data_IF_286410523933
#
_entry.id   IF_286410523933
#
_cell.length_a   1.000
_cell.length_b   1.000
_cell.length_c   1.000
_cell.angle_alpha   90.00
_cell.angle_beta   90.00
_cell.angle_gamma   90.00
#
_symmetry.space_group_name_H-M   'P 1'
#
loop_
_entity.id
_entity.type
_entity.pdbx_description
1 polymer ?
#
# COMPACT_ATOMS: atom_id res chain seq x y z
N UNK A 1 -21.40 12.49 2.86
CA UNK A 1 -22.05 12.75 3.75
C UNK A 1 -23.09 14.01 3.89
N UNK A 2 -23.43 14.47 3.44
CA UNK A 2 -25.08 15.04 3.24
C UNK A 2 -25.96 14.16 2.05
N UNK A 3 -25.32 13.39 0.86
CA UNK A 3 -26.20 12.46 0.77
C UNK A 3 -26.60 11.40 1.48
N UNK A 4 -26.35 11.24 2.61
CA UNK A 4 -26.43 9.61 3.35
C UNK A 4 -27.53 10.79 4.52
N UNK A 5 -27.30 11.78 4.75
CA UNK A 5 -28.10 12.71 5.90
C UNK A 5 -29.99 12.95 5.13
N UNK A 6 -29.58 13.26 4.17
CA UNK A 6 -30.81 13.71 3.27
C UNK A 6 -31.60 12.25 2.45
N UNK A 7 -30.76 11.22 2.71
CA UNK A 7 -31.70 9.67 2.26
C UNK A 7 -31.89 9.11 3.96
N UNK A 8 -31.60 9.12 4.80
CA UNK A 8 -31.40 8.65 6.19
C UNK A 8 -30.15 7.54 6.46
N UNK A 9 -29.48 7.39 5.48
CA UNK A 9 -28.12 5.94 5.25
C UNK A 9 -26.99 6.22 5.87
N UNK A 10 -26.43 5.21 6.19
CA UNK A 10 -25.33 5.54 7.14
C UNK A 10 -24.04 5.58 6.37
N UNK A 11 -23.42 6.53 6.30
CA UNK A 11 -22.00 6.84 5.56
C UNK A 11 -21.14 5.86 6.42
N UNK A 12 -20.55 5.20 5.54
CA UNK A 12 -19.31 4.38 6.41
C UNK A 12 -18.24 4.66 5.84
N UNK A 13 -16.90 5.37 6.20
CA UNK A 13 -15.79 5.73 6.00
C UNK A 13 -14.83 4.41 5.11
N UNK A 14 -13.99 4.34 4.40
CA UNK A 14 -13.58 3.00 3.42
C UNK A 14 -12.38 3.16 4.93
N UNK A 15 -11.61 4.03 5.68
CA UNK A 15 -10.91 3.96 6.32
C UNK A 15 -10.84 4.78 8.04
N UNK A 16 -11.26 5.71 7.92
CA UNK A 16 -11.45 6.30 8.99
C UNK A 16 -12.96 6.09 9.69
N UNK A 17 -12.74 4.52 10.23
CA UNK A 17 -14.24 3.55 10.97
C UNK A 17 -13.39 2.48 11.51
N UNK A 18 -13.96 2.53 12.67
CA UNK A 18 -13.48 1.31 13.71
C UNK A 18 -13.87 0.18 13.00
N UNK A 19 -14.60 -0.08 12.39
CA UNK A 19 -15.47 -1.33 11.86
C UNK A 19 -14.57 -1.80 10.92
N UNK A 20 -14.47 -0.78 9.88
CA UNK A 20 -13.29 -1.01 9.29
C UNK A 20 -11.72 -1.18 8.77
N UNK A 21 -11.21 -0.91 10.20
CA UNK A 21 -10.09 -1.33 10.97
C UNK A 21 -10.05 -2.72 11.34
N UNK A 22 -11.44 -3.01 12.32
CA UNK A 22 -11.91 -4.66 12.68
C UNK A 22 -11.61 -5.56 11.75
N UNK A 23 -12.57 -5.33 10.27
CA UNK A 23 -12.37 -5.93 9.41
C UNK A 23 -10.87 -6.80 8.55
N UNK A 24 -10.32 -4.87 8.31
CA UNK A 24 -8.83 -5.49 8.14
C UNK A 24 -8.03 -6.02 9.08
N UNK A 25 -7.94 -6.05 10.47
CA UNK A 25 -7.80 -6.95 11.33
C UNK A 25 -7.45 -8.36 11.25
N UNK A 26 -8.19 -8.86 10.59
CA UNK A 26 -8.74 -10.60 10.06
C UNK A 26 -7.73 -11.04 9.13
N UNK A 27 -7.47 -9.90 8.08
CA UNK A 27 -6.52 -10.35 7.14
C UNK A 27 -4.90 -10.44 7.82
N UNK A 28 -4.68 -9.73 8.63
CA UNK A 28 -3.37 -9.66 10.10
C UNK A 28 -3.26 -11.35 10.61
N UNK A 29 -4.35 -11.40 11.17
CA UNK A 29 -4.26 -13.05 11.51
C UNK A 29 -3.87 -14.24 10.20
N UNK A 30 -4.47 -13.87 9.19
CA UNK A 30 -4.55 -14.97 8.65
C UNK A 30 -2.88 -14.94 8.06
N UNK A 31 -2.07 -13.55 7.73
CA UNK A 31 -0.70 -13.41 7.90
C UNK A 31 0.11 -14.29 8.90
N UNK A 32 -0.06 -14.30 9.80
CA UNK A 32 0.38 -14.98 11.22
C UNK A 32 0.33 -16.22 11.26
N UNK A 33 -0.75 -16.46 10.76
CA UNK A 33 -1.02 -18.17 10.62
C UNK A 33 -0.87 -18.94 9.27
N UNK A 34 -0.18 -18.51 8.25
CA UNK A 34 -0.29 -18.98 6.96
C UNK A 34 1.06 -18.43 6.39
N UNK A 35 1.77 -17.44 7.03
CA UNK A 35 2.96 -16.58 6.97
C UNK A 35 4.16 -17.01 8.44
N UNK A 36 4.18 -17.97 8.92
CA UNK A 36 5.07 -17.52 10.46
C UNK A 36 6.43 -17.63 9.58
N UNK A 37 7.17 -16.81 10.78
CA UNK A 37 8.51 -16.70 10.60
C UNK A 37 8.95 -15.67 9.19
N UNK A 38 8.06 -14.76 8.81
CA UNK A 38 8.17 -13.61 8.22
C UNK A 38 8.97 -12.30 9.27
N UNK A 39 10.08 -11.78 8.56
CA UNK A 39 10.46 -10.90 9.42
C UNK A 39 9.62 -9.04 9.11
N UNK A 40 9.65 -9.03 7.81
CA UNK A 40 8.82 -7.65 7.82
C UNK A 40 7.41 -8.16 6.53
N UNK A 41 6.44 -7.81 6.65
CA UNK A 41 4.84 -7.45 5.78
C UNK A 41 5.27 -6.00 5.35
N UNK A 42 5.17 -6.14 3.81
CA UNK A 42 5.10 -4.46 3.00
C UNK A 42 3.37 -4.35 2.79
N UNK A 43 2.62 -3.34 3.39
CA UNK A 43 1.52 -3.33 3.21
C UNK A 43 1.19 -1.66 2.79
N UNK A 44 0.40 -1.88 1.55
CA UNK A 44 0.52 -0.64 0.97
C UNK A 44 -0.63 0.37 1.90
N UNK A 45 -0.50 1.68 1.52
CA UNK A 45 -1.26 2.96 2.76
C UNK A 45 -1.60 3.76 2.11
N UNK A 46 -3.12 3.70 2.25
CA UNK A 46 -3.79 5.32 1.47
C UNK A 46 -4.19 6.27 2.77
N UNK A 47 -5.64 5.82 3.04
CA UNK A 47 -6.08 6.43 3.90
C UNK A 47 -5.82 5.58 5.63
N UNK A 48 -4.98 4.15 5.41
CA UNK A 48 -4.33 3.75 6.54
C UNK A 48 -5.78 2.58 6.89
N UNK A 49 -6.43 2.33 7.13
CA UNK A 49 -7.51 1.60 7.52
C UNK A 49 -7.23 0.10 7.12
N UNK A 50 -6.40 -0.14 6.41
CA UNK A 50 -5.64 -1.32 5.71
C UNK A 50 -4.65 -2.11 6.78
N UNK A 51 -3.49 -0.86 6.59
CA UNK A 51 -2.23 -1.02 7.76
C UNK A 51 -2.75 -0.93 9.01
N UNK A 52 -3.61 -0.43 9.76
CA UNK A 52 -3.73 -0.06 10.87
C UNK A 52 -4.26 -1.08 11.17
N UNK A 53 -5.12 -1.86 11.07
CA UNK A 53 -5.69 -3.25 10.97
C UNK A 53 -4.87 -4.23 10.93
N UNK A 54 -4.29 -4.43 10.26
CA UNK A 54 -3.05 -5.63 10.12
C UNK A 54 -1.78 -5.37 11.36
N UNK A 55 -1.79 -3.68 11.65
CA UNK A 55 -0.86 -3.78 12.65
C UNK A 55 -1.06 -4.03 13.88
N UNK A 56 -2.52 -3.72 14.11
CA UNK A 56 -2.91 -3.84 15.48
C UNK A 56 -3.36 -5.55 15.79
N UNK A 57 -3.35 -6.30 14.49
CA UNK A 57 -3.66 -7.94 14.75
C UNK A 57 -2.29 -8.40 14.87
N UNK A 58 -1.05 -7.57 14.29
CA UNK A 58 0.17 -8.16 14.53
C UNK A 58 1.00 -7.68 15.37
N UNK A 59 0.28 -6.61 16.17
CA UNK A 59 1.17 -6.60 17.29
C UNK A 59 1.74 -7.37 18.60
N UNK A 60 3.37 -7.38 19.36
CA UNK A 60 3.57 -8.24 19.63
C UNK A 60 4.13 -9.29 19.23
N UNK A 61 3.75 -9.85 17.98
CA UNK A 61 4.64 -10.91 17.59
C UNK A 61 5.77 -10.09 16.94
N UNK A 62 7.30 -10.90 16.42
CA UNK A 62 7.95 -11.18 16.30
C UNK A 62 8.40 -10.83 14.40
N UNK A 63 7.63 -9.68 14.00
CA UNK A 63 7.66 -9.03 12.97
C UNK A 63 6.92 -7.21 12.94
N UNK A 64 7.39 -7.05 12.08
CA UNK A 64 7.40 -5.63 11.65
C UNK A 64 6.45 -5.48 10.23
N UNK A 65 5.43 -4.23 10.73
CA UNK A 65 4.36 -4.41 9.09
C UNK A 65 5.15 -2.70 8.68
N UNK A 66 5.43 -2.29 7.76
CA UNK A 66 5.97 -1.55 6.86
C UNK A 66 4.98 -1.05 5.97
N UNK A 67 4.18 0.32 6.20
CA UNK A 67 3.28 0.86 5.32
C UNK A 67 4.24 1.16 3.87
N UNK A 68 3.90 0.83 2.69
CA UNK A 68 4.11 1.56 1.63
C UNK A 68 3.23 2.70 0.83
N UNK A 69 3.25 3.88 0.67
CA UNK A 69 2.86 4.98 0.18
C UNK A 69 2.90 5.22 -0.94
N UNK A 70 2.46 6.23 -2.09
CA UNK A 70 3.10 6.46 -3.35
C UNK A 70 3.54 7.95 -3.23
N UNK A 71 4.87 8.35 -3.88
CA UNK A 71 5.78 9.54 -3.77
C UNK A 71 4.72 10.83 -3.74
N UNK A 72 3.62 10.74 -4.91
CA UNK A 72 2.48 11.17 -5.13
C UNK A 72 1.56 12.18 -3.60
N UNK A 73 1.72 11.00 -2.63
CA UNK A 73 0.84 11.08 -1.99
C UNK A 73 1.71 11.01 -0.82
N UNK A 74 2.80 11.91 -0.09
CA UNK A 74 3.15 12.01 0.31
C UNK A 74 2.97 11.86 2.70
N UNK A 75 1.57 11.38 2.54
CA UNK A 75 0.63 12.39 3.90
C UNK A 75 1.63 11.53 4.83
N UNK A 76 1.51 9.73 4.83
CA UNK A 76 2.59 8.65 5.99
C UNK A 76 4.44 9.10 6.24
N UNK A 77 4.32 9.09 5.22
CA UNK A 77 5.69 9.49 5.34
C UNK A 77 5.98 11.15 6.15
N UNK A 78 5.24 11.75 5.85
CA UNK A 78 5.36 13.30 6.54
C UNK A 78 5.01 13.06 8.05
N UNK A 79 3.95 12.35 8.04
CA UNK A 79 3.08 12.17 9.70
C UNK A 79 4.02 11.45 10.43
N UNK A 80 4.72 10.48 9.92
CA UNK A 80 5.21 9.39 10.87
C UNK A 80 6.76 10.04 10.65
N UNK A 81 7.56 10.92 10.01
CA UNK A 81 8.29 11.35 10.63
C UNK A 81 8.19 13.10 11.27
N UNK A 82 7.30 13.81 10.92
CA UNK A 82 6.79 14.85 12.21
C UNK A 82 6.36 14.45 13.45
N UNK A 83 5.50 13.21 13.23
CA UNK A 83 4.68 12.74 14.80
C UNK A 83 3.15 13.84 14.55
N UNK A 84 3.12 14.29 13.65
CA UNK A 84 2.27 15.13 13.61
C UNK A 84 1.22 14.38 12.36
N UNK A 85 0.05 14.91 12.23
CA UNK A 85 -1.18 14.48 11.41
C UNK A 85 -1.72 16.14 11.26
N UNK A 86 -1.19 16.33 10.19
CA UNK A 86 -1.69 17.90 9.11
C UNK A 86 -1.84 18.07 8.16
N UNK A 87 -2.24 18.74 6.92
CA UNK A 87 -2.85 18.74 6.16
C UNK A 87 -1.68 18.72 5.17
N UNK A 88 -1.09 17.55 4.16
CA UNK A 88 -0.16 17.53 3.24
C UNK A 88 -0.63 17.30 1.77
N UNK A 89 -0.17 18.46 0.98
CA UNK A 89 -0.46 18.48 -0.61
C UNK A 89 -0.14 16.52 -1.17
N UNK A 90 -1.18 16.44 -2.11
CA UNK A 90 -0.88 15.23 -2.92
C UNK A 90 -1.10 15.57 -4.03
N UNK A 91 -0.74 14.77 -5.18
CA UNK A 91 -0.90 14.98 -6.62
C UNK A 91 -1.90 13.72 -7.57
N UNK A 92 -1.65 13.77 -8.38
CA UNK A 92 -2.20 12.29 -9.11
C UNK A 92 -0.98 11.26 -9.05
N UNK A 93 -1.60 10.29 -8.96
CA UNK A 93 -0.76 8.68 -9.33
C UNK A 93 -1.72 8.00 -9.80
N UNK A 94 -0.63 7.07 -10.79
CA UNK A 94 -0.99 5.80 -11.46
C UNK A 94 -2.43 5.02 -10.11
N UNK A 95 -1.83 4.99 -8.90
CA UNK A 95 -2.32 4.25 -7.99
C UNK A 95 -3.23 5.15 -6.99
N UNK A 96 -4.51 5.31 -8.00
CA UNK A 96 -5.57 5.90 -7.57
C UNK A 96 -5.90 5.50 -5.92
N UNK A 97 -6.11 4.17 -5.57
CA UNK A 97 -6.83 4.07 -4.27
C UNK A 97 -5.51 4.65 -3.20
N UNK A 98 -4.19 4.94 -3.42
CA UNK A 98 -3.64 5.18 -2.55
C UNK A 98 -3.30 6.64 -2.24
N UNK A 99 -4.12 7.57 -3.38
CA UNK A 99 -3.34 9.15 -3.70
C UNK A 99 -4.46 9.71 -2.82
N UNK A 100 -4.73 10.70 -2.54
CA UNK A 100 -5.83 11.77 -2.31
C UNK A 100 -5.40 12.30 -0.89
N UNK A 101 -6.47 12.90 -0.13
CA UNK A 101 -6.06 14.25 1.01
C UNK A 101 -6.61 12.79 2.11
N UNK A 102 -5.69 12.84 3.60
CA UNK A 102 -6.31 11.95 4.06
C UNK A 102 -6.79 13.49 5.47
N UNK A 103 -7.90 13.24 5.94
CA UNK A 103 -8.08 13.99 7.26
C UNK A 103 -7.41 13.98 8.57
N UNK A 104 -6.42 14.85 9.25
CA UNK A 104 -5.39 14.67 10.29
C UNK A 104 -5.90 14.00 11.19
N UNK A 105 -7.19 14.24 11.17
CA UNK A 105 -8.47 13.66 12.25
C UNK A 105 -8.75 12.34 12.64
N UNK A 106 -8.07 11.71 11.58
CA UNK A 106 -8.38 10.22 11.24
C UNK A 106 -8.05 9.24 11.97
N UNK A 107 -8.72 8.38 12.62
CA UNK A 107 -8.70 7.22 13.83
C UNK A 107 -7.43 6.56 13.82
N UNK A 108 -6.80 6.61 11.88
CA UNK A 108 -5.81 5.65 11.37
C UNK A 108 -4.61 6.18 11.87
N UNK A 109 -4.28 7.59 12.22
CA UNK A 109 -2.83 8.08 12.55
C UNK A 109 -2.21 7.19 13.80
N UNK A 110 -2.88 7.62 14.82
CA UNK A 110 -2.61 7.25 16.26
C UNK A 110 -1.80 5.80 15.90
N UNK A 111 -2.91 4.73 15.54
CA UNK A 111 -2.68 3.17 15.09
C UNK A 111 -1.45 3.47 14.21
N UNK A 112 -1.35 3.73 12.99
CA UNK A 112 -0.05 3.38 12.29
C UNK A 112 0.95 4.02 12.54
N UNK A 113 1.25 5.12 13.70
CA UNK A 113 1.95 5.68 14.51
C UNK A 113 2.85 5.10 15.34
N UNK A 114 1.74 4.10 16.62
CA UNK A 114 2.56 3.65 17.10
C UNK A 114 3.01 2.54 16.86
N UNK A 115 2.44 1.62 16.24
CA UNK A 115 2.67 0.46 15.76
C UNK A 115 3.12 0.33 14.39
N UNK A 116 3.86 1.16 13.90
CA UNK A 116 4.12 0.62 12.59
C UNK A 116 5.67 2.03 12.58
N UNK A 117 6.97 1.10 12.63
CA UNK A 117 8.38 1.88 12.76
C UNK A 117 8.67 2.51 11.14
N UNK A 118 8.05 2.46 10.44
CA UNK A 118 8.20 2.91 8.61
C UNK A 118 7.33 3.01 7.77
N UNK A 119 7.41 4.09 6.81
CA UNK A 119 6.58 3.70 5.88
C UNK A 119 7.88 4.08 4.86
N UNK A 120 7.81 3.22 3.92
CA UNK A 120 8.40 3.26 2.17
C UNK A 120 7.56 4.25 1.02
N UNK A 121 8.32 5.07 0.21
CA UNK A 121 7.83 5.67 -0.91
C UNK A 121 8.27 4.94 -2.01
N UNK A 122 7.28 5.13 -2.90
CA UNK A 122 7.23 4.45 -4.38
C UNK A 122 6.55 5.07 -5.41
N UNK A 123 7.30 5.42 -6.59
CA UNK A 123 7.13 6.43 -7.64
C UNK A 123 6.06 5.21 -8.56
N UNK A 124 5.25 5.93 -9.51
CA UNK A 124 4.44 5.33 -10.40
C UNK A 124 5.57 4.68 -11.20
N UNK A 125 6.53 4.86 -11.62
CA UNK A 125 7.32 3.70 -12.96
C UNK A 125 7.99 2.88 -11.54
N UNK A 126 8.14 3.03 -10.39
CA UNK A 126 8.14 1.54 -10.00
C UNK A 126 7.10 0.71 -9.31
N UNK A 127 5.79 1.18 -9.37
CA UNK A 127 4.64 0.71 -9.49
C UNK A 127 4.16 0.27 -10.65
N UNK A 128 4.02 0.58 -11.70
CA UNK A 128 4.01 0.55 -12.84
C UNK A 128 4.76 -0.98 -13.18
N UNK A 129 6.22 -0.97 -13.44
CA UNK A 129 7.17 -2.18 -13.30
C UNK A 129 6.62 -3.17 -12.56
N UNK A 130 6.06 -3.08 -10.69
CA UNK A 130 5.84 -4.30 -10.05
C UNK A 130 4.33 -4.77 -11.08
N UNK A 131 3.22 -4.06 -11.32
CA UNK A 131 2.52 -4.46 -11.72
C UNK A 131 2.65 -5.29 -13.87
N UNK A 132 4.10 -5.03 -13.81
CA UNK A 132 3.70 -5.60 -15.34
C UNK A 132 5.34 -6.80 -14.50
N UNK A 133 5.82 -6.52 -13.65
CA UNK A 133 6.57 -8.46 -13.01
C UNK A 133 5.68 -8.99 -13.01
N UNK A 134 4.74 -8.89 -12.08
CA UNK A 134 3.58 -10.00 -11.40
C UNK A 134 2.89 -10.21 -12.86
N UNK A 135 2.17 -9.78 -13.68
CA UNK A 135 1.82 -10.50 -15.20
C UNK A 135 2.84 -11.43 -15.27
N UNK A 136 4.05 -10.90 -15.89
CA UNK A 136 4.78 -11.83 -16.96
C UNK A 136 5.40 -12.78 -16.07
N UNK A 137 5.78 -12.97 -14.69
CA UNK A 137 6.24 -13.92 -14.18
C UNK A 137 5.43 -14.65 -13.39
N UNK A 138 4.27 -14.12 -13.02
CA UNK A 138 3.58 -14.77 -11.61
C UNK A 138 1.63 -14.95 -12.31
N UNK A 139 1.71 -14.40 -13.38
CA UNK A 139 0.26 -14.28 -14.42
C UNK A 139 -0.58 -13.71 -13.11
N UNK A 140 -0.45 -12.60 -12.86
CA UNK A 140 -1.51 -12.31 -11.07
C UNK A 140 -1.83 -10.89 -12.23
N UNK A 141 -3.18 -10.25 -12.27
CA UNK A 141 -3.70 -9.44 -12.51
C UNK A 141 -4.19 -8.46 -11.05
N UNK A 142 -3.20 -7.92 -10.70
CA UNK A 142 -3.33 -6.95 -9.78
C UNK A 142 -3.14 -5.20 -10.25
N UNK A 143 -3.90 -4.27 -9.62
CA UNK A 143 -4.10 -2.62 -9.97
C UNK A 143 -3.12 -2.07 -9.44
N UNK A 144 -2.61 -0.68 -9.26
CA UNK A 144 -1.25 0.08 -9.60
C UNK A 144 -1.34 0.22 -8.20
N UNK A 145 -2.50 0.52 -7.19
CA UNK A 145 -2.56 0.34 -5.77
C UNK A 145 -2.18 -0.95 -4.88
N UNK A 146 -2.77 -2.06 -5.78
CA UNK A 146 -2.12 -3.15 -4.60
C UNK A 146 -1.00 -3.64 -5.41
N UNK A 147 -0.10 -3.03 -6.62
CA UNK A 147 1.18 -3.65 -6.26
C UNK A 147 2.29 -2.86 -5.38
N UNK A 148 1.42 -1.75 -4.55
CA UNK A 148 2.71 -0.83 -4.34
C UNK A 148 3.49 -1.38 -3.62
N UNK A 149 3.36 -2.41 -2.83
CA UNK A 149 4.00 -3.02 -1.86
C UNK A 149 5.09 -3.95 -2.50
N UNK A 150 4.62 -4.52 -3.43
CA UNK A 150 5.55 -5.16 -4.35
C UNK A 150 6.77 -4.53 -4.97
N UNK A 151 6.28 -3.11 -5.38
CA UNK A 151 7.46 -1.98 -5.84
C UNK A 151 8.30 -1.77 -4.81
N UNK A 152 8.01 -1.23 -3.66
CA UNK A 152 8.96 -1.43 -2.68
C UNK A 152 9.44 -2.62 -2.34
N UNK A 153 9.20 -3.76 -2.87
CA UNK A 153 10.30 -4.68 -2.45
C UNK A 153 11.10 -5.16 -3.65
N UNK A 154 10.83 -4.74 -4.10
CA UNK A 154 11.80 -4.76 -6.25
C UNK A 154 12.65 -4.23 -5.76
N UNK A 155 12.72 -3.15 -4.89
CA UNK A 155 13.67 -2.04 -4.92
C UNK A 155 15.24 -2.11 -4.01
N UNK A 156 14.40 -3.64 -3.26
CA UNK A 156 15.59 -4.43 -2.48
C UNK A 156 16.41 -3.64 -1.39
N UNK A 157 15.72 -2.86 -0.39
CA UNK A 157 16.38 -2.27 0.53
C UNK A 157 17.14 -2.80 1.05
N UNK A 158 18.42 -2.08 1.51
CA UNK A 158 19.51 -2.61 2.11
C UNK A 158 19.50 -3.17 3.38
N UNK A 159 18.46 -2.64 4.20
CA UNK A 159 18.08 -3.03 6.12
C UNK A 159 17.42 -4.55 5.03
N UNK A 160 16.68 -4.78 4.79
CA UNK A 160 16.16 -6.07 4.17
C UNK A 160 16.78 -7.39 3.82
N UNK A 161 18.11 -6.96 3.75
CA UNK A 161 18.94 -8.13 3.06
C UNK A 161 19.18 -9.21 3.94
N UNK A 162 18.98 -10.05 4.02
CA UNK A 162 18.72 -12.00 4.40
C UNK A 162 17.57 -11.85 4.70
N UNK A 163 16.93 -10.99 5.37
CA UNK A 163 15.21 -10.59 5.56
C UNK A 163 13.97 -11.33 4.47
N UNK A 164 13.38 -12.48 5.85
CA UNK A 164 11.96 -12.91 4.98
C UNK A 164 10.82 -11.69 5.00
N UNK A 165 10.63 -11.24 3.38
CA UNK A 165 9.84 -10.05 3.14
C UNK A 165 8.47 -10.76 2.77
N UNK A 166 7.13 -10.39 3.48
CA UNK A 166 6.08 -10.90 3.08
C UNK A 166 5.24 -9.49 2.45
N UNK A 167 4.57 -9.73 1.31
CA UNK A 167 4.22 -8.72 0.42
C UNK A 167 2.49 -8.98 0.22
N UNK A 168 1.86 -7.98 1.02
CA UNK A 168 0.55 -7.83 0.42
C UNK A 168 0.05 -7.46 -0.83
N UNK A 169 -0.23 -8.15 -1.37
CA UNK A 169 -0.70 -7.96 -2.70
C UNK A 169 -2.55 -7.66 -2.64
N UNK A 170 -2.87 -6.57 -2.74
CA UNK A 170 -4.47 -6.28 -2.50
C UNK A 170 -5.67 -6.19 -3.92
N UNK A 171 -5.77 -5.30 -4.23
CA UNK A 171 -7.11 -4.89 -5.41
C UNK A 171 -6.40 -5.25 -6.49
N UNK A 172 -7.71 -6.11 -7.74
CA UNK A 172 -7.57 -5.43 -9.16
C UNK A 172 -8.65 -4.89 -9.85
N UNK A 173 -9.26 -3.81 -9.19
CA UNK A 173 -10.24 -3.21 -9.82
C UNK A 173 -9.21 -2.21 -11.28
N UNK A 174 -9.12 -2.67 -11.30
CA UNK A 174 -8.74 -1.60 -13.01
C UNK A 174 -9.17 -1.96 -14.24
N UNK A 175 -9.47 -1.25 -15.28
CA UNK A 175 -10.29 -1.43 -16.80
C UNK A 175 -9.08 -2.22 -17.44
N UNK A 176 -9.30 -3.20 -18.51
CA UNK A 176 -8.74 -3.49 -19.45
C UNK A 176 -8.01 -2.73 -19.84
N UNK A 177 -8.56 -1.69 -20.37
CA UNK A 177 -7.42 -1.01 -21.71
C UNK A 177 -6.62 -0.34 -20.70
N UNK A 178 -6.85 0.13 -19.92
CA UNK A 178 -5.70 0.84 -18.69
C UNK A 178 -4.73 -0.21 -18.26
N UNK A 179 -5.39 -1.52 -18.27
CA UNK A 179 -4.21 -2.49 -17.81
C UNK A 179 -3.22 -2.66 -18.89
N UNK A 180 -4.04 -2.76 -20.19
CA UNK A 180 -2.71 -3.01 -21.15
C UNK A 180 -2.17 -1.91 -21.44
N UNK A 181 -2.12 -0.79 -21.52
CA UNK A 181 -1.42 0.54 -21.61
C UNK A 181 -0.16 0.38 -20.62
N UNK A 182 -0.85 0.14 -19.46
CA UNK A 182 0.53 -0.20 -18.31
C UNK A 182 1.28 -0.93 -18.43
N UNK A 183 0.99 -2.48 -18.76
CA UNK A 183 2.09 -3.02 -19.84
C UNK A 183 2.71 -3.02 -20.67
N UNK A 184 2.03 -2.26 -22.07
CA UNK A 184 2.85 -1.97 -22.86
C UNK A 184 3.99 -0.98 -22.71
N UNK A 185 3.96 -0.01 -21.72
CA UNK A 185 4.74 0.76 -21.22
C UNK A 185 5.77 0.44 -20.23
N UNK A 186 5.68 -0.78 -19.80
CA UNK A 186 6.66 -1.11 -18.72
C UNK A 186 7.24 -2.01 -19.08
N UNK A 187 6.76 -3.01 -20.14
CA UNK A 187 7.51 -4.45 -20.78
C UNK A 187 8.55 -3.98 -21.73
N UNK A 188 8.24 -3.05 -22.65
CA UNK A 188 8.87 -2.46 -23.23
C UNK A 188 10.28 -2.06 -22.97
N UNK A 189 10.23 -0.88 -22.10
CA UNK A 189 11.34 -0.51 -21.65
C UNK A 189 12.32 -1.44 -20.57
N UNK A 190 11.64 -2.55 -20.72
CA UNK A 190 12.54 -3.90 -20.02
C UNK A 190 13.44 -4.79 -20.82
N UNK A 191 12.74 -4.45 -22.02
CA UNK A 191 13.60 -5.41 -23.41
C UNK A 191 14.34 -4.33 -23.71
N UNK A 192 14.43 -2.49 -23.56
CA UNK A 192 15.57 -1.79 -23.85
C UNK A 192 16.41 -1.89 -23.22
N UNK A 193 16.11 -2.16 -21.57
CA UNK A 193 17.28 -1.94 -20.86
C UNK A 193 18.26 -3.07 -20.60
N UNK A 194 17.69 -3.95 -21.26
CA UNK A 194 18.07 -5.54 -21.38
C UNK A 194 18.82 -5.54 -22.35
N UNK A 195 18.87 -4.49 -23.20
CA UNK A 195 19.71 -4.54 -24.93
C UNK A 195 20.88 -3.73 -24.47
N UNK A 196 20.78 -2.40 -23.48
CA UNK A 196 21.81 -1.54 -23.47
C UNK A 196 22.80 -2.27 -22.73
N UNK A 197 22.95 -3.75 -21.83
CA UNK A 197 23.53 -4.14 -21.18
C UNK A 197 24.25 -5.37 -21.86
N UNK A 198 23.61 -5.36 -22.64
CA UNK A 198 24.90 -6.74 -23.84
C UNK A 198 25.76 -6.17 -24.63
#
# INVERSE_FOLDING_TARGET
>A
MADAETHGWTFASAYNDRHMVTGAATLGLEVAEELPGIDVLHVPIGGGGLAAGIAVALAGLPLQVWAVATEESPTWINWLNTGHAEVVATGPSIAEGLSGPIEPSTLTFPLVHDLLPRALSVNDAQIGHAVAWLTATHQQIVEPSGAAALAAALEAPAELVGARVGVLLTGRNIGLDRYRSLLEQHINAQEQDGRDRT
#
